data_IF_870137144244
#
_entry.id   IF_870137144244
#
_cell.length_a   1.000
_cell.length_b   1.000
_cell.length_c   1.000
_cell.angle_alpha   90.00
_cell.angle_beta   90.00
_cell.angle_gamma   90.00
#
_symmetry.space_group_name_H-M   'P 1'
#
loop_
_entity.id
_entity.type
_entity.pdbx_description
1 polymer ?
#
# COMPACT_ATOMS: atom_id res chain seq x y z
N UNK A 1 6.12 -13.03 8.94
CA UNK A 1 5.55 -14.45 8.41
C UNK A 1 4.93 -13.67 7.16
N UNK A 2 3.98 -12.10 7.47
CA UNK A 2 3.56 -11.63 6.14
C UNK A 2 4.73 -12.13 4.68
N UNK A 3 5.65 -11.52 5.09
CA UNK A 3 7.34 -11.62 3.99
C UNK A 3 7.58 -13.28 3.38
N UNK A 4 7.07 -14.24 4.36
CA UNK A 4 7.55 -15.49 3.90
C UNK A 4 6.14 -16.42 3.08
N UNK A 5 4.88 -15.60 3.47
CA UNK A 5 3.43 -15.84 2.51
C UNK A 5 3.50 -15.29 1.43
N UNK A 6 4.03 -14.40 0.90
CA UNK A 6 4.08 -13.53 -0.41
C UNK A 6 5.18 -14.14 -0.95
N UNK A 7 6.38 -14.74 -0.52
CA UNK A 7 7.44 -15.60 -1.21
C UNK A 7 6.80 -16.40 -1.66
N UNK A 8 5.86 -17.39 -0.86
CA UNK A 8 5.37 -18.66 -1.28
C UNK A 8 4.51 -18.54 -2.51
N UNK A 9 3.93 -17.42 -2.51
CA UNK A 9 2.49 -17.51 -3.51
C UNK A 9 2.68 -16.52 -4.40
N UNK A 10 3.97 -16.11 -4.33
CA UNK A 10 4.65 -15.22 -5.68
C UNK A 10 4.05 -13.72 -5.91
N UNK A 11 3.55 -13.25 -4.89
CA UNK A 11 2.73 -11.63 -4.36
C UNK A 11 3.91 -10.74 -4.28
N UNK A 12 3.53 -9.86 -4.64
CA UNK A 12 4.64 -8.69 -5.10
C UNK A 12 4.60 -7.73 -3.31
N UNK A 13 5.39 -7.73 -2.84
CA UNK A 13 5.78 -6.78 -1.58
C UNK A 13 6.46 -5.75 -1.70
N UNK A 14 6.21 -4.66 -1.08
CA UNK A 14 6.44 -3.36 -0.82
C UNK A 14 6.38 -3.31 0.64
N UNK A 15 7.48 -2.75 1.32
CA UNK A 15 7.72 -2.82 2.52
C UNK A 15 8.19 -0.82 2.73
N UNK A 16 7.37 -0.82 3.66
CA UNK A 16 7.15 0.95 4.09
C UNK A 16 7.79 1.04 5.54
N UNK A 17 8.65 2.01 6.28
CA UNK A 17 8.94 1.95 7.34
C UNK A 17 7.44 2.58 8.20
N UNK A 18 6.91 3.38 7.97
CA UNK A 18 5.95 4.79 8.88
C UNK A 18 4.70 3.50 8.29
N UNK A 19 4.10 2.73 9.50
CA UNK A 19 3.07 2.52 9.85
C UNK A 19 1.59 3.24 9.45
N UNK A 20 1.96 5.04 10.00
CA UNK A 20 1.08 6.34 9.84
C UNK A 20 0.61 6.66 8.60
N UNK A 21 2.18 6.53 7.73
CA UNK A 21 1.82 6.80 6.40
C UNK A 21 1.29 5.85 5.69
N UNK A 22 1.24 4.74 5.73
CA UNK A 22 0.69 3.53 5.33
C UNK A 22 -0.69 3.44 5.17
N UNK A 23 -0.81 4.03 6.71
CA UNK A 23 -2.36 3.96 7.28
C UNK A 23 -3.19 5.02 6.86
N UNK A 24 -2.72 6.24 6.19
CA UNK A 24 -3.28 7.69 5.88
C UNK A 24 -3.77 6.96 4.35
N UNK A 25 -2.63 6.34 3.28
CA UNK A 25 -2.34 5.76 2.01
C UNK A 25 -3.68 4.90 1.74
N UNK A 26 -3.75 4.30 3.09
CA UNK A 26 -4.92 2.98 2.95
C UNK A 26 -6.44 4.08 3.33
N UNK A 27 -6.62 5.27 3.00
CA UNK A 27 -7.41 5.85 3.81
C UNK A 27 -8.20 5.74 5.41
N UNK A 28 -7.06 4.85 6.37
CA UNK A 28 -7.52 4.95 7.83
C UNK A 28 -7.09 6.08 8.49
N UNK A 29 -7.47 7.31 8.06
CA UNK A 29 -7.63 9.22 8.24
C UNK A 29 -8.78 9.88 8.77
N UNK A 30 -9.31 10.94 9.09
CA UNK A 30 -10.29 11.67 8.98
C UNK A 30 -9.58 12.60 8.28
N UNK A 31 -10.06 13.16 7.06
CA UNK A 31 -9.67 14.51 6.63
C UNK A 31 -10.69 15.21 7.57
N UNK A 32 -10.02 16.51 7.93
CA UNK A 32 -10.56 18.36 8.21
C UNK A 32 -10.83 18.40 7.35
N UNK A 33 -11.96 19.79 8.05
CA UNK A 33 -12.49 20.64 6.28
C UNK A 33 -11.66 21.60 5.44
N UNK A 34 -10.17 21.37 5.72
CA UNK A 34 -8.51 22.15 5.23
C UNK A 34 -7.88 20.73 4.57
N UNK A 35 -8.31 19.92 4.50
CA UNK A 35 -7.74 18.93 3.70
C UNK A 35 -6.78 18.14 4.60
N UNK A 36 -6.26 18.63 5.67
CA UNK A 36 -5.13 17.76 6.55
C UNK A 36 -5.70 16.36 7.08
N UNK A 37 -4.51 15.29 7.07
CA UNK A 37 -5.12 14.16 8.01
C UNK A 37 -5.22 14.12 9.40
N UNK A 38 -6.28 14.00 9.63
CA UNK A 38 -6.41 13.73 11.22
C UNK A 38 -6.43 12.62 11.92
N UNK A 39 -6.20 11.81 13.08
CA UNK A 39 -7.07 10.77 13.61
C UNK A 39 -6.20 9.67 13.02
N UNK A 40 -4.88 10.02 12.15
CA UNK A 40 -4.54 8.77 11.32
C UNK A 40 -4.04 7.42 12.34
N UNK A 41 -5.01 6.34 12.04
CA UNK A 41 -4.87 4.73 12.04
C UNK A 41 -3.18 3.94 11.74
N UNK A 42 -2.52 3.77 12.61
CA UNK A 42 -1.42 3.18 11.48
C UNK A 42 -1.54 1.59 11.47
N UNK A 43 -1.25 1.40 10.23
CA UNK A 43 -1.37 -0.15 9.86
C UNK A 43 0.12 -1.18 9.25
N UNK A 44 -0.92 -1.93 9.71
CA UNK A 44 0.59 -3.01 9.71
C UNK A 44 0.61 -3.54 8.70
N UNK A 45 0.00 -3.62 7.49
CA UNK A 45 0.02 -4.23 6.32
C UNK A 45 -1.45 -4.18 5.58
N UNK A 46 -1.21 -4.18 4.29
CA UNK A 46 -2.71 -3.44 3.04
C UNK A 46 -2.36 -4.43 2.08
N UNK A 47 -3.50 -5.18 1.64
CA UNK A 47 -3.62 -6.04 0.57
C UNK A 47 -4.59 -5.59 -0.50
N UNK A 48 -4.07 -5.45 -1.71
CA UNK A 48 -4.32 -4.32 -2.82
C UNK A 48 -5.55 -5.94 -3.59
N UNK A 49 -6.69 -6.06 -4.00
CA UNK A 49 -7.36 -7.06 -4.02
C UNK A 49 -7.90 -6.01 -5.80
N UNK A 50 -8.03 -5.36 -5.58
CA UNK A 50 -8.08 -4.53 -6.94
C UNK A 50 -8.16 -3.32 -7.49
N UNK A 51 -7.33 -2.89 -7.98
CA UNK A 51 -6.82 -1.49 -8.43
C UNK A 51 -7.55 -0.48 -9.52
N UNK A 52 -8.52 -1.18 -9.92
CA UNK A 52 -9.63 -0.51 -10.84
C UNK A 52 -9.02 0.03 -12.25
N UNK A 53 -8.43 0.82 -12.56
CA UNK A 53 -7.68 1.35 -13.62
C UNK A 53 -6.11 0.79 -13.96
N UNK A 54 -5.78 0.39 -15.09
CA UNK A 54 -5.02 0.26 -15.65
C UNK A 54 -4.14 1.84 -16.02
N UNK A 55 -3.51 2.26 -14.65
CA UNK A 55 -2.42 3.28 -15.01
C UNK A 55 -1.11 3.31 -15.12
N UNK A 56 -0.57 4.17 -15.80
CA UNK A 56 1.15 4.19 -16.10
C UNK A 56 1.58 3.52 -14.64
N UNK A 57 0.79 4.38 -14.03
CA UNK A 57 1.84 3.96 -12.87
C UNK A 57 1.92 3.03 -12.40
N UNK A 58 0.93 2.12 -12.45
CA UNK A 58 0.51 0.51 -11.90
C UNK A 58 1.10 -0.05 -12.99
N UNK A 59 1.87 -0.01 -14.12
CA UNK A 59 2.71 -0.80 -15.04
C UNK A 59 4.07 -0.26 -14.90
N UNK A 60 4.61 1.10 -14.27
CA UNK A 60 6.07 0.98 -13.91
C UNK A 60 6.32 0.22 -12.54
N UNK A 61 5.07 0.25 -11.62
CA UNK A 61 5.12 -0.67 -10.56
C UNK A 61 5.27 -2.06 -10.53
N UNK A 62 4.21 -2.96 -11.28
CA UNK A 62 4.59 -4.02 -11.71
C UNK A 62 5.91 -4.52 -12.92
N UNK A 63 5.97 -3.36 -13.53
CA UNK A 63 7.62 -3.69 -14.14
C UNK A 63 8.93 -3.69 -13.09
N UNK A 64 8.73 -2.89 -11.90
CA UNK A 64 9.31 -2.64 -11.24
C UNK A 64 9.53 -4.17 -10.47
N UNK A 65 8.35 -4.62 -9.81
CA UNK A 65 8.06 -5.98 -9.19
C UNK A 65 9.02 -7.53 -9.79
N UNK A 66 8.38 -7.14 -11.42
CA UNK A 66 8.85 -7.96 -12.43
C UNK A 66 10.63 -8.01 -12.50
N UNK A 67 11.04 -7.30 -12.47
CA UNK A 67 12.57 -6.71 -12.54
C UNK A 67 13.92 -7.61 -10.93
N UNK A 68 12.87 -7.75 -10.36
CA UNK A 68 13.39 -8.37 -8.88
C UNK A 68 13.17 -9.41 -8.65
#
# INVERSE_FOLDING_TARGET
>A
LVEALCAEHNINLIKVADAKKLGEWAGLCKIDREGNARKVVGCSCVAVTDFGEESEAMNVLLDYFKSR
#
